data_IF_167412643325
#
_entry.id   IF_167412643325
#
_cell.length_a   1.000
_cell.length_b   1.000
_cell.length_c   1.000
_cell.angle_alpha   90.00
_cell.angle_beta   90.00
_cell.angle_gamma   90.00
#
_symmetry.space_group_name_H-M   'P 1'
#
loop_
_entity.id
_entity.type
_entity.pdbx_description
1 polymer ?
#
# COMPACT_ATOMS: atom_id res chain seq x y z
N UNK A 1 42.80 -33.14 -11.14
CA UNK A 1 41.96 -33.60 -10.11
C UNK A 1 41.27 -32.36 -9.84
N UNK A 2 39.80 -31.90 -10.48
CA UNK A 2 39.08 -30.50 -9.81
C UNK A 2 38.58 -31.21 -8.22
N UNK A 3 39.23 -30.60 -7.13
CA UNK A 3 38.23 -31.00 -5.79
C UNK A 3 37.17 -30.19 -5.79
N UNK A 4 35.85 -31.02 -5.71
CA UNK A 4 34.79 -30.33 -5.61
C UNK A 4 34.30 -30.11 -4.11
N UNK A 5 34.00 -29.13 -3.58
CA UNK A 5 33.32 -28.89 -2.76
C UNK A 5 32.02 -29.54 -2.31
N UNK A 6 32.35 -30.44 -1.47
CA UNK A 6 30.69 -31.09 -1.35
C UNK A 6 29.72 -30.37 0.27
N UNK A 7 29.10 -29.62 -0.45
CA UNK A 7 28.36 -28.89 1.22
C UNK A 7 26.99 -30.15 1.34
N UNK A 8 27.36 -30.39 2.82
CA UNK A 8 25.71 -31.44 3.05
C UNK A 8 25.51 -30.43 4.30
N UNK A 9 23.96 -29.95 3.99
CA UNK A 9 22.93 -29.65 4.51
C UNK A 9 21.95 -30.42 5.88
N UNK A 10 22.16 -30.95 6.82
CA UNK A 10 21.14 -31.69 7.93
C UNK A 10 20.62 -30.91 8.48
N UNK A 11 18.52 -31.15 8.10
CA UNK A 11 18.11 -30.27 7.96
C UNK A 11 17.33 -31.06 9.23
N UNK A 12 16.27 -30.28 10.37
CA UNK A 12 15.61 -30.80 11.27
C UNK A 12 14.34 -30.25 10.80
N UNK A 13 13.49 -30.95 10.47
CA UNK A 13 12.40 -30.12 10.08
C UNK A 13 11.31 -30.03 11.50
N UNK A 14 11.63 -30.67 13.06
CA UNK A 14 11.30 -30.34 14.00
C UNK A 14 9.27 -31.55 13.95
N UNK A 15 8.56 -31.16 15.08
CA UNK A 15 7.25 -31.47 15.35
C UNK A 15 6.38 -30.50 14.02
N UNK A 16 5.38 -31.02 13.56
CA UNK A 16 4.57 -30.59 12.74
C UNK A 16 3.66 -29.84 13.67
N UNK A 17 2.66 -29.11 14.08
CA UNK A 17 1.83 -28.79 15.15
C UNK A 17 0.34 -28.87 13.86
N UNK A 18 -1.02 -29.32 14.23
CA UNK A 18 -2.13 -29.27 13.63
C UNK A 18 -2.87 -28.29 14.14
N UNK A 19 -3.30 -26.89 13.61
CA UNK A 19 -4.06 -26.36 14.19
C UNK A 19 -5.95 -27.02 14.50
N UNK A 20 -5.93 -26.63 15.75
CA UNK A 20 -6.89 -27.17 16.52
C UNK A 20 -8.36 -26.41 16.31
N UNK A 21 -7.93 -25.46 17.04
CA UNK A 21 -8.80 -24.23 17.12
C UNK A 21 -8.12 -22.74 17.22
N UNK A 22 -9.19 -21.70 16.09
CA UNK A 22 -9.23 -20.81 16.05
C UNK A 22 -10.58 -19.55 16.01
N UNK A 23 -10.00 -18.27 16.82
CA UNK A 23 -10.96 -18.11 17.98
C UNK A 23 -10.63 -16.65 17.88
N UNK A 24 -11.32 -15.54 18.31
CA UNK A 24 -11.45 -14.15 18.23
C UNK A 24 -11.39 -13.82 19.79
N UNK A 25 -11.11 -12.93 20.46
CA UNK A 25 -10.98 -12.57 21.53
C UNK A 25 -11.46 -10.94 21.13
N UNK A 26 -12.87 -10.27 21.56
CA UNK A 26 -13.42 -8.88 20.74
C UNK A 26 -13.32 -8.39 22.21
N UNK A 27 -12.70 -6.76 22.00
CA UNK A 27 -12.93 -6.21 22.80
C UNK A 27 -14.41 -5.33 22.60
N UNK A 28 -15.02 -4.95 24.30
CA UNK A 28 -16.12 -4.73 24.01
C UNK A 28 -16.83 -3.27 23.60
N UNK A 29 -15.74 -2.75 23.33
CA UNK A 29 -16.06 -1.27 22.79
C UNK A 29 -16.65 -2.16 21.07
N UNK A 30 -16.13 -3.14 20.35
CA UNK A 30 -16.36 -3.52 19.25
C UNK A 30 -17.73 -4.15 18.56
N UNK A 31 -18.76 -3.84 17.96
CA UNK A 31 -19.62 -4.76 17.66
C UNK A 31 -19.21 -6.33 17.06
N UNK A 32 -18.77 -7.21 17.70
CA UNK A 32 -18.75 -8.57 17.65
C UNK A 32 -19.10 -9.28 15.99
N UNK A 33 -20.22 -8.55 15.78
CA UNK A 33 -20.99 -9.20 14.31
C UNK A 33 -20.20 -8.61 13.56
N UNK A 34 -19.35 -7.75 13.11
CA UNK A 34 -18.41 -7.23 12.04
C UNK A 34 -17.63 -8.23 12.23
N UNK A 35 -17.32 -8.92 12.67
CA UNK A 35 -16.06 -10.10 12.74
C UNK A 35 -16.74 -11.23 12.47
N UNK A 36 -17.86 -12.05 12.81
CA UNK A 36 -18.15 -13.08 12.30
C UNK A 36 -18.05 -13.87 11.36
N UNK A 37 -17.86 -12.65 9.85
CA UNK A 37 -17.38 -13.31 8.54
C UNK A 37 -16.04 -14.35 8.35
N UNK A 38 -15.34 -13.88 9.72
CA UNK A 38 -13.48 -14.14 9.80
C UNK A 38 -13.81 -15.84 10.07
N UNK A 39 -15.35 -16.31 10.97
CA UNK A 39 -15.17 -17.49 11.27
C UNK A 39 -15.37 -18.36 10.36
N UNK A 40 -15.78 -17.82 9.00
CA UNK A 40 -15.86 -19.06 7.42
C UNK A 40 -14.55 -19.07 6.58
N UNK A 41 -13.45 -18.08 7.62
CA UNK A 41 -12.01 -17.95 6.99
C UNK A 41 -11.19 -19.54 7.74
N UNK A 42 -11.52 -19.07 8.71
CA UNK A 42 -11.00 -20.03 9.96
C UNK A 42 -11.26 -21.13 9.63
N UNK A 43 -12.29 -21.92 9.38
CA UNK A 43 -12.98 -23.04 8.93
C UNK A 43 -12.25 -24.07 8.08
N UNK A 44 -11.33 -22.82 7.02
CA UNK A 44 -10.13 -23.42 6.15
C UNK A 44 -9.32 -23.59 6.81
N UNK A 45 -8.79 -23.35 7.70
CA UNK A 45 -7.42 -23.82 7.78
C UNK A 45 -7.50 -24.62 9.55
N UNK A 46 -8.90 -25.13 9.93
CA UNK A 46 -8.96 -25.68 11.42
C UNK A 46 -8.35 -26.87 10.52
N UNK A 47 -7.77 -28.13 11.19
CA UNK A 47 -7.46 -29.26 10.87
C UNK A 47 -6.37 -28.94 9.60
N UNK A 48 -5.46 -28.19 9.70
CA UNK A 48 -4.28 -28.17 8.61
C UNK A 48 -3.24 -28.19 9.30
N UNK A 49 -2.09 -28.56 8.80
CA UNK A 49 -1.05 -28.18 9.55
C UNK A 49 -0.46 -26.51 9.47
N UNK A 50 -0.18 -26.51 10.96
CA UNK A 50 0.34 -25.06 10.90
C UNK A 50 1.45 -24.15 10.10
N UNK A 51 1.06 -23.35 9.34
CA UNK A 51 1.90 -22.33 8.93
C UNK A 51 1.95 -20.95 8.96
N UNK A 52 2.75 -20.17 9.57
CA UNK A 52 2.79 -18.86 9.84
C UNK A 52 1.65 -18.07 8.64
N UNK A 53 2.03 -18.61 7.03
CA UNK A 53 1.31 -18.24 6.01
C UNK A 53 0.06 -18.12 6.13
N UNK A 54 -0.67 -19.14 6.96
CA UNK A 54 -2.16 -18.91 7.09
C UNK A 54 -2.32 -17.95 8.12
N UNK A 55 -1.46 -18.17 9.15
CA UNK A 55 -1.64 -16.79 9.57
C UNK A 55 -1.82 -15.41 9.48
N UNK A 56 -0.52 -15.39 8.40
CA UNK A 56 -0.96 -14.04 7.81
C UNK A 56 -2.07 -13.96 6.40
N UNK A 57 -2.60 -14.84 6.30
CA UNK A 57 -4.09 -14.73 5.66
C UNK A 57 -5.13 -14.07 6.50
N UNK A 58 -5.14 -14.58 7.38
CA UNK A 58 -5.91 -14.36 8.42
C UNK A 58 -5.95 -13.27 9.22
N UNK A 59 -4.84 -12.67 9.02
CA UNK A 59 -4.86 -11.43 9.57
C UNK A 59 -4.94 -10.14 8.53
N UNK A 60 -4.28 -10.55 7.12
CA UNK A 60 -5.05 -9.86 5.85
C UNK A 60 -6.43 -9.74 5.75
N UNK A 61 -7.42 -10.79 6.04
CA UNK A 61 -8.68 -11.09 5.76
C UNK A 61 -9.61 -9.86 7.15
N UNK A 62 -8.59 -10.13 8.70
CA UNK A 62 -8.82 -9.33 9.62
C UNK A 62 -8.74 -7.59 9.41
N UNK A 63 -7.65 -7.33 8.69
CA UNK A 63 -7.26 -6.14 8.04
C UNK A 63 -8.07 -5.81 7.37
N UNK A 64 -8.96 -6.41 5.88
CA UNK A 64 -9.91 -5.95 5.42
C UNK A 64 -11.20 -5.62 6.16
N UNK A 65 -11.49 -6.41 6.72
CA UNK A 65 -12.72 -6.10 7.64
C UNK A 65 -12.88 -5.18 8.49
N UNK A 66 -11.59 -4.64 9.08
CA UNK A 66 -11.75 -3.45 9.78
C UNK A 66 -11.50 -1.93 8.92
N UNK A 67 -11.25 -2.29 7.48
CA UNK A 67 -10.73 -1.33 6.76
C UNK A 67 -12.55 -0.93 6.29
N UNK A 68 -12.89 -2.04 5.37
CA UNK A 68 -14.43 -1.87 4.91
C UNK A 68 -15.51 -1.60 6.08
N UNK A 69 -15.12 -2.10 7.29
CA UNK A 69 -16.22 -1.12 8.27
C UNK A 69 -15.95 -0.09 9.03
N UNK A 70 -14.73 1.12 8.34
CA UNK A 70 -14.19 1.82 8.83
C UNK A 70 -14.04 1.82 10.38
N UNK A 71 -13.74 0.77 10.74
CA UNK A 71 -13.11 0.77 12.35
C UNK A 71 -11.81 1.43 12.52
N UNK A 72 -12.19 2.48 13.47
CA UNK A 72 -10.76 3.04 14.11
C UNK A 72 -10.00 3.01 15.16
N UNK A 73 -9.02 3.22 15.35
CA UNK A 73 -8.06 2.66 16.62
C UNK A 73 -8.12 1.51 16.66
N UNK A 74 -8.39 0.23 15.72
CA UNK A 74 -8.35 -0.92 16.09
C UNK A 74 -6.92 -1.75 15.88
N UNK A 75 -6.36 -2.05 17.11
CA UNK A 75 -4.84 -2.87 17.23
C UNK A 75 -5.70 -4.40 17.26
N UNK A 76 -5.07 -5.70 16.64
CA UNK A 76 -4.49 -6.84 17.21
C UNK A 76 -3.88 -7.50 17.40
N UNK A 77 -3.31 -8.83 17.80
CA UNK A 77 -2.27 -9.41 18.31
C UNK A 77 -3.09 -10.64 17.84
N UNK A 78 -1.65 -11.87 17.77
CA UNK A 78 -1.81 -13.00 17.67
C UNK A 78 -1.62 -14.11 18.94
N UNK A 79 -2.24 -14.66 19.51
CA UNK A 79 -1.63 -15.60 20.47
C UNK A 79 -1.54 -17.15 19.59
N UNK A 80 -0.53 -17.46 19.80
CA UNK A 80 -0.31 -19.31 19.82
C UNK A 80 -0.05 -20.05 20.81
N UNK A 81 -1.19 -20.86 21.06
CA UNK A 81 -1.27 -21.72 22.43
C UNK A 81 -0.76 -23.00 21.46
N UNK A 82 0.52 -23.82 22.10
CA UNK A 82 0.66 -25.03 22.00
C UNK A 82 0.49 -25.90 22.68
N UNK A 83 -0.50 -26.95 22.75
CA UNK A 83 -0.81 -27.87 23.52
C UNK A 83 -0.16 -29.37 22.65
N UNK A 84 0.94 -30.39 23.21
CA UNK A 84 1.26 -31.36 22.41
C UNK A 84 1.68 -31.06 20.92
N UNK A 85 1.25 -31.57 20.15
CA UNK A 85 1.15 -31.78 18.90
C UNK A 85 -0.42 -30.35 18.05
N UNK A 86 -1.18 -29.96 19.03
CA UNK A 86 -1.84 -28.90 18.39
C UNK A 86 -1.23 -27.75 18.43
N UNK A 87 -2.16 -26.54 17.85
CA UNK A 87 -2.11 -25.25 17.98
C UNK A 87 -3.66 -24.66 18.27
N UNK A 88 -3.48 -24.10 19.20
CA UNK A 88 -4.63 -23.03 19.07
C UNK A 88 -4.48 -21.60 19.23
N UNK A 89 -4.65 -20.88 17.96
CA UNK A 89 -4.63 -19.53 17.56
C UNK A 89 -5.99 -18.83 18.14
N UNK A 90 -5.29 -17.66 18.56
CA UNK A 90 -6.49 -16.53 19.56
C UNK A 90 -5.93 -15.41 19.25
N UNK A 91 -6.76 -14.65 17.81
CA UNK A 91 -6.68 -13.17 17.92
C UNK A 91 -7.49 -12.22 18.62
N UNK A 92 -6.28 -11.49 19.48
CA UNK A 92 -7.07 -10.85 20.21
C UNK A 92 -7.32 -9.11 19.38
N UNK A 93 -8.46 -8.78 19.49
CA UNK A 93 -8.96 -7.44 18.68
C UNK A 93 -9.30 -6.44 19.64
N UNK A 94 -8.85 -5.17 19.96
CA UNK A 94 -8.17 -4.56 20.91
C UNK A 94 -8.81 -3.15 20.47
N UNK A 95 -9.51 -1.80 20.89
CA UNK A 95 -8.58 -0.60 21.35
C UNK A 95 -7.41 -0.03 21.52
N UNK A 96 -7.04 0.29 20.47
CA UNK A 96 -5.59 0.87 20.95
C UNK A 96 -5.36 2.25 21.11
N UNK A 97 -4.10 2.77 21.11
CA UNK A 97 -3.86 3.96 21.28
C UNK A 97 -4.52 5.09 20.32
N UNK A 98 -5.51 6.09 20.78
CA UNK A 98 -6.31 7.15 19.72
C UNK A 98 -4.75 8.00 19.40
N UNK A 99 -4.06 7.73 18.76
CA UNK A 99 -2.80 8.43 17.55
C UNK A 99 -3.48 9.07 16.72
N UNK A 100 -3.46 10.23 16.26
CA UNK A 100 -4.09 11.55 15.75
C UNK A 100 -2.58 12.12 14.65
N UNK A 101 -3.38 12.41 13.46
CA UNK A 101 -2.31 13.24 12.49
C UNK A 101 -2.42 14.95 13.16
N UNK A 102 -1.61 15.43 13.82
CA UNK A 102 -0.72 16.91 13.94
C UNK A 102 -1.07 17.18 13.08
N UNK A 103 -0.08 17.42 11.75
CA UNK A 103 0.15 18.04 11.14
C UNK A 103 0.72 17.51 9.61
N UNK A 104 0.68 17.73 8.49
CA UNK A 104 1.32 17.28 7.31
C UNK A 104 2.06 18.14 6.20
N UNK A 105 3.53 18.23 6.31
CA UNK A 105 4.08 19.13 5.76
C UNK A 105 4.54 18.75 4.55
N UNK A 106 4.30 19.14 3.40
CA UNK A 106 5.14 18.86 1.93
C UNK A 106 6.10 20.09 1.63
N UNK A 107 6.96 19.05 1.10
CA UNK A 107 8.46 19.77 1.06
C UNK A 107 8.85 19.02 -0.34
N UNK A 108 9.46 19.73 -1.26
CA UNK A 108 10.19 20.02 -2.24
C UNK A 108 9.41 20.07 -3.45
N UNK A 109 8.04 20.35 -3.50
CA UNK A 109 7.21 20.72 -4.26
C UNK A 109 7.12 22.44 -4.84
N UNK A 110 8.01 22.40 -5.83
CA UNK A 110 8.56 23.72 -6.22
C UNK A 110 7.82 24.30 -7.28
N UNK A 111 7.12 23.22 -8.04
CA UNK A 111 6.72 23.60 -9.78
C UNK A 111 4.81 23.20 -9.23
N UNK A 112 4.89 22.09 -8.79
CA UNK A 112 4.01 21.18 -8.25
C UNK A 112 2.80 22.05 -7.02
N UNK A 113 1.81 22.29 -7.21
CA UNK A 113 1.18 22.55 -6.14
C UNK A 113 0.95 21.85 -5.04
N UNK A 114 0.50 22.32 -3.86
CA UNK A 114 0.38 21.41 -2.72
C UNK A 114 -0.52 20.71 -2.84
N UNK A 115 -2.13 21.12 -3.53
CA UNK A 115 -3.18 20.71 -3.37
C UNK A 115 -2.94 19.75 -4.24
N UNK A 116 -2.57 19.06 -5.23
CA UNK A 116 -2.10 17.96 -6.20
C UNK A 116 -1.61 16.51 -5.51
N UNK A 117 -0.42 16.71 -4.54
CA UNK A 117 -0.13 16.40 -3.38
C UNK A 117 -1.31 15.61 -2.05
N UNK A 118 -1.97 16.88 -1.85
CA UNK A 118 -2.55 16.40 -0.85
C UNK A 118 -4.07 16.14 -1.30
N UNK A 119 -4.79 16.25 -2.20
CA UNK A 119 -5.72 15.25 -3.04
C UNK A 119 -5.29 13.77 -3.40
N UNK A 120 -4.08 13.45 -3.29
CA UNK A 120 -3.95 11.98 -3.45
C UNK A 120 -3.87 11.64 -1.91
N UNK A 121 -3.78 12.42 -0.88
CA UNK A 121 -3.46 11.09 0.48
C UNK A 121 -5.40 11.25 1.69
N UNK A 122 -4.81 10.14 1.61
CA UNK A 122 -6.11 9.30 2.41
C UNK A 122 -6.39 9.65 3.95
N UNK A 123 -4.76 10.50 4.63
CA UNK A 123 -5.21 10.92 5.72
C UNK A 123 -5.44 12.38 5.85
N UNK A 124 -5.76 13.47 6.70
CA UNK A 124 -6.27 14.40 6.85
C UNK A 124 -5.71 15.43 8.22
N UNK A 125 -4.86 16.10 8.46
CA UNK A 125 -4.81 16.51 9.63
C UNK A 125 -6.05 16.74 10.74
N UNK A 126 -6.05 15.84 12.16
CA UNK A 126 -7.01 15.97 12.94
C UNK A 126 -7.31 14.50 12.80
N UNK A 127 -6.83 13.31 11.83
CA UNK A 127 -7.34 11.87 11.36
C UNK A 127 -6.88 11.29 12.48
N UNK A 128 -7.51 10.10 12.75
CA UNK A 128 -6.79 8.55 13.23
C UNK A 128 -5.64 8.46 12.44
N UNK A 129 -4.39 8.29 12.79
CA UNK A 129 -3.17 8.27 12.36
C UNK A 129 -2.98 6.24 12.09
N UNK A 130 -2.64 6.04 10.74
CA UNK A 130 -2.78 4.34 10.48
C UNK A 130 -1.24 4.49 9.38
N UNK A 131 -0.22 3.44 9.46
CA UNK A 131 0.48 3.28 8.72
C UNK A 131 0.00 3.16 7.57
N UNK A 132 -0.87 1.64 7.46
CA UNK A 132 -1.59 1.80 6.07
C UNK A 132 -1.87 2.71 5.06
N UNK A 133 -2.94 3.94 5.73
CA UNK A 133 -3.39 4.84 5.48
C UNK A 133 -2.59 5.43 4.55
N UNK A 134 -1.46 6.25 5.18
CA UNK A 134 -0.02 6.90 4.68
C UNK A 134 0.74 5.99 3.72
N UNK A 135 0.53 4.44 3.41
CA UNK A 135 1.51 4.03 2.63
C UNK A 135 1.05 4.13 1.30
N UNK A 136 -0.45 3.53 1.63
CA UNK A 136 -1.84 4.02 0.28
C UNK A 136 -1.41 5.39 -0.03
N UNK A 137 -1.44 6.69 0.67
CA UNK A 137 -1.19 7.98 0.20
C UNK A 137 0.15 7.67 -0.53
N UNK A 138 1.27 7.62 -0.04
CA UNK A 138 2.65 7.58 -0.87
C UNK A 138 2.33 7.17 -2.00
N UNK A 139 2.05 5.73 -2.24
CA UNK A 139 1.62 5.11 -3.56
C UNK A 139 0.65 5.74 -4.03
N UNK A 140 -0.26 6.56 -4.08
CA UNK A 140 -1.10 7.45 -4.67
C UNK A 140 -0.25 8.65 -5.29
N UNK A 141 0.41 9.18 -4.38
CA UNK A 141 1.32 10.18 -4.80
C UNK A 141 2.44 9.99 -6.20
N UNK A 142 2.52 8.70 -5.47
CA UNK A 142 4.01 7.97 -6.85
C UNK A 142 2.99 7.32 -8.19
N UNK A 143 1.92 7.30 -7.88
CA UNK A 143 1.24 6.85 -9.23
C UNK A 143 1.01 7.72 -10.20
N UNK A 144 1.16 9.23 -9.79
CA UNK A 144 0.67 10.03 -10.38
C UNK A 144 2.05 10.98 -11.59
N UNK A 145 3.15 10.00 -11.68
CA UNK A 145 4.50 9.56 -11.68
C UNK A 145 4.87 11.22 -12.75
N UNK A 146 4.61 11.97 -12.04
CA UNK A 146 5.29 13.85 -11.95
C UNK A 146 6.47 13.68 -11.10
N UNK A 147 6.77 13.04 -9.61
CA UNK A 147 7.93 12.99 -8.95
C UNK A 147 9.22 11.60 -9.37
N UNK A 148 10.37 12.02 -8.92
CA UNK A 148 11.20 11.08 -9.61
C UNK A 148 11.12 10.08 -7.90
N UNK A 149 11.36 10.91 -6.92
CA UNK A 149 11.11 10.18 -5.31
C UNK A 149 10.19 10.76 -4.65
N UNK A 150 9.44 10.17 -3.93
CA UNK A 150 8.34 10.06 -2.65
C UNK A 150 8.82 9.71 -1.46
N UNK A 151 9.38 10.42 -0.62
CA UNK A 151 9.78 10.11 1.11
C UNK A 151 8.51 10.32 1.59
N UNK A 152 8.83 9.79 2.99
CA UNK A 152 8.14 10.41 4.08
C UNK A 152 9.29 10.05 5.01
N UNK A 153 8.82 10.99 6.63
CA UNK A 153 9.22 10.79 7.80
C UNK A 153 7.78 11.01 8.48
N UNK A 154 8.01 10.74 9.84
CA UNK A 154 7.12 10.19 10.93
C UNK A 154 7.70 10.53 12.26
N UNK A 155 7.08 12.05 12.83
CA UNK A 155 7.79 12.38 13.95
C UNK A 155 6.96 12.71 15.33
N UNK A 156 6.90 12.80 16.27
CA UNK A 156 6.00 12.91 17.58
C UNK A 156 5.73 14.70 17.66
N UNK A 157 4.42 14.68 17.67
CA UNK A 157 3.91 15.95 17.86
C UNK A 157 4.30 16.94 18.86
N UNK A 158 3.23 18.05 19.18
CA UNK A 158 2.89 18.21 20.55
C UNK A 158 2.30 17.48 21.15
N UNK A 159 2.21 16.40 21.33
CA UNK A 159 1.48 15.32 22.66
C UNK A 159 1.80 14.09 22.03
N UNK A 160 2.54 13.09 22.96
CA UNK A 160 2.57 11.74 22.74
C UNK A 160 1.69 11.15 21.65
N UNK A 161 0.56 11.23 21.61
CA UNK A 161 -0.59 10.99 21.12
C UNK A 161 -0.66 11.24 19.69
N UNK A 162 0.01 12.38 19.23
CA UNK A 162 0.02 13.07 18.10
C UNK A 162 1.72 13.17 17.26
N UNK A 163 1.12 12.95 15.47
CA UNK A 163 2.19 12.82 14.96
C UNK A 163 2.21 13.89 13.65
N UNK A 164 3.39 14.32 13.36
CA UNK A 164 3.35 14.98 12.21
C UNK A 164 4.07 14.27 10.93
N UNK A 165 3.39 14.25 9.71
CA UNK A 165 4.19 13.44 8.77
C UNK A 165 5.01 14.41 7.64
N UNK A 166 6.04 14.58 7.48
CA UNK A 166 6.93 14.94 6.62
C UNK A 166 6.97 14.29 4.89
N UNK A 167 6.40 14.90 4.56
CA UNK A 167 6.79 14.32 2.47
C UNK A 167 7.63 15.26 1.99
N UNK A 168 8.61 14.14 1.41
CA UNK A 168 9.06 15.08 0.54
C UNK A 168 9.28 14.57 -0.67
N UNK A 169 9.08 15.53 -1.61
CA UNK A 169 9.08 15.29 -3.13
C UNK A 169 10.26 15.42 -3.79
N UNK A 170 10.75 14.63 -4.92
CA UNK A 170 11.43 15.35 -5.81
C UNK A 170 11.00 15.17 -7.16
N UNK A 171 10.76 16.75 -7.90
CA UNK A 171 9.96 16.70 -9.31
C UNK A 171 11.15 16.00 -9.88
N UNK A 172 10.43 15.22 -11.75
CA UNK A 172 10.76 14.81 -12.64
C UNK A 172 10.37 16.39 -13.70
N UNK A 173 10.96 16.50 -14.62
CA UNK A 173 10.41 16.80 -16.19
C UNK A 173 9.63 15.95 -16.16
N UNK A 174 8.29 16.63 -16.82
CA UNK A 174 6.77 15.69 -17.17
C UNK A 174 6.23 15.92 -18.52
N UNK A 175 7.24 17.25 -19.03
CA UNK A 175 6.83 17.19 -20.67
C UNK A 175 7.59 16.57 -21.44
N UNK A 176 7.23 15.80 -22.75
CA UNK A 176 7.73 14.79 -23.68
C UNK A 176 7.25 15.13 -25.01
N UNK A 177 8.01 15.35 -25.83
CA UNK A 177 8.04 15.30 -27.70
C UNK A 177 8.81 14.89 -28.00
N UNK A 178 7.53 14.14 -28.81
CA UNK A 178 7.98 12.75 -29.99
C UNK A 178 7.93 13.22 -31.69
N UNK A 179 8.71 12.99 -32.89
CA UNK A 179 8.03 13.08 -33.70
C UNK A 179 8.99 11.98 -34.56
N UNK A 180 7.97 11.57 -35.33
CA UNK A 180 7.91 10.39 -36.64
C UNK A 180 7.41 10.33 -37.88
N UNK A 181 8.43 9.98 -38.22
CA UNK A 181 7.95 10.02 -40.08
C UNK A 181 8.11 7.96 -40.39
N UNK A 182 7.33 8.49 -41.69
CA UNK A 182 7.60 6.91 -42.27
C UNK A 182 6.88 7.19 -43.85
N UNK A 183 7.36 6.22 -44.22
CA UNK A 183 6.72 5.97 -45.93
C UNK A 183 6.31 4.20 -45.90
N UNK A 184 5.24 4.63 -46.64
CA UNK A 184 4.98 3.16 -47.46
C UNK A 184 3.89 3.10 -48.46
N UNK A 185 3.21 2.19 -48.61
CA UNK A 185 2.98 1.83 -50.28
C UNK A 185 1.71 3.08 -50.76
N UNK A 186 1.25 4.21 -49.44
CA UNK A 186 0.09 4.96 -49.52
C UNK A 186 0.85 6.78 -50.08
N UNK A 187 2.39 6.64 -49.39
CA UNK A 187 2.76 7.51 -49.64
C UNK A 187 3.95 7.60 -48.45
N UNK A 188 4.23 8.97 -47.68
CA UNK A 188 4.97 9.41 -46.48
C UNK A 188 3.87 9.85 -45.54
N UNK A 189 4.16 9.28 -44.56
CA UNK A 189 3.73 9.97 -43.29
C UNK A 189 4.38 10.73 -41.83
N UNK A 190 3.69 11.70 -41.36
CA UNK A 190 4.48 12.53 -40.55
C UNK A 190 3.85 12.96 -39.14
N UNK A 191 4.45 12.28 -37.62
CA UNK A 191 3.67 12.91 -36.79
C UNK A 191 4.33 12.88 -35.63
N UNK A 192 3.98 14.42 -34.85
CA UNK A 192 4.67 15.40 -33.89
C UNK A 192 3.65 15.02 -32.55
N UNK A 193 3.93 15.25 -31.79
CA UNK A 193 3.24 14.39 -30.57
C UNK A 193 4.04 15.77 -29.27
N UNK A 194 2.83 16.41 -28.66
CA UNK A 194 4.26 17.13 -27.17
C UNK A 194 2.88 16.87 -26.48
N UNK A 195 3.19 16.49 -25.25
CA UNK A 195 2.39 16.16 -24.40
C UNK A 195 3.36 16.75 -22.91
N UNK A 196 2.00 16.95 -22.03
CA UNK A 196 3.04 17.56 -20.46
C UNK A 196 1.81 17.32 -19.51
N UNK A 197 2.41 16.22 -18.50
CA UNK A 197 1.51 15.24 -17.65
C UNK A 197 1.59 16.48 -16.24
N UNK A 198 2.30 17.52 -16.46
CA UNK A 198 1.69 18.33 -15.09
C UNK A 198 1.81 19.66 -15.09
N UNK A 199 0.67 19.83 -16.39
CA UNK A 199 0.57 21.50 -16.97
C UNK A 199 0.24 22.35 -15.56
N UNK A 200 1.57 23.70 -15.71
CA UNK A 200 1.06 24.57 -14.62
C UNK A 200 0.86 23.85 -13.29
N UNK A 201 1.65 23.33 -13.10
CA UNK A 201 2.16 22.23 -11.78
C UNK A 201 0.33 21.67 -11.18
N UNK A 202 -0.33 22.04 -11.89
CA UNK A 202 -2.07 21.53 -11.34
C UNK A 202 -2.24 19.95 -11.36
N UNK A 203 -1.40 18.93 -12.01
CA UNK A 203 -1.14 17.67 -12.07
C UNK A 203 -1.86 16.87 -13.52
N UNK A 204 -2.58 17.84 -14.55
CA UNK A 204 -3.23 17.69 -15.04
C UNK A 204 -2.10 17.14 -16.32
N UNK A 205 -2.64 16.66 -17.47
CA UNK A 205 -2.26 16.09 -18.82
C UNK A 205 -2.60 17.13 -19.65
N UNK A 206 -1.59 17.61 -20.22
CA UNK A 206 -2.20 18.05 -21.58
C UNK A 206 -1.22 17.61 -22.83
N UNK A 207 -2.15 17.13 -24.29
CA UNK A 207 -1.11 16.51 -25.08
C UNK A 207 -1.94 17.43 -26.28
N UNK A 208 -0.97 17.86 -27.53
CA UNK A 208 -1.15 17.45 -28.57
C UNK A 208 -0.24 16.75 -29.23
N UNK A 209 -1.43 16.19 -30.73
CA UNK A 209 -0.64 15.34 -31.69
C UNK A 209 -1.43 16.10 -33.41
N UNK A 210 -0.03 15.95 -34.05
CA UNK A 210 -0.06 16.70 -35.13
C UNK A 210 0.03 14.79 -36.37
N UNK A 211 -0.78 14.95 -37.00
CA UNK A 211 -0.52 13.97 -37.82
C UNK A 211 -1.08 14.45 -39.33
N UNK A 212 0.07 13.82 -40.08
CA UNK A 212 0.25 14.67 -41.49
C UNK A 212 0.16 13.44 -42.45
N UNK A 213 -0.51 12.53 -43.29
CA UNK A 213 -0.44 11.52 -44.41
C UNK A 213 -0.62 12.44 -45.65
N UNK A 214 -0.20 11.65 -47.24
CA UNK A 214 -0.48 11.84 -48.44
C UNK A 214 -1.90 12.69 -48.75
N UNK A 215 -2.96 11.96 -47.97
CA UNK A 215 -4.48 12.30 -48.29
C UNK A 215 -5.21 13.06 -47.15
N UNK A 216 -4.58 13.00 -45.71
CA UNK A 216 -4.75 13.85 -44.48
C UNK A 216 -4.05 14.60 -43.87
N UNK A 217 -4.79 15.77 -42.78
CA UNK A 217 -4.01 16.24 -41.95
C UNK A 217 -5.06 16.30 -40.69
N UNK A 218 -4.67 15.58 -39.59
CA UNK A 218 -5.62 15.61 -38.42
C UNK A 218 -4.73 16.50 -37.21
#
# INVERSE_FOLDING_TARGET
ETGGIKLVYSIDEGIRFTINKISMNIDKVFDKEIFFPLNKVFKKYIGDYYSPFYVKRILEELDETIDNNNLQFVEHNVQEIIESDEINIVLNIFEGEKVLVERINILGNNITSESVIRGELLIDEGDPFTNLNLEKSISEIKSRNIFRNVNYEISNGSQPNLKIIDISVEEKPTGEISAGAGIGTSGGSFAFNISENNWMGKGVRVATNLEADSTSLK
#
